data_IF_366652932229
#
_entry.id   IF_366652932229
#
_cell.length_a   1.000
_cell.length_b   1.000
_cell.length_c   1.000
_cell.angle_alpha   90.00
_cell.angle_beta   90.00
_cell.angle_gamma   90.00
#
_symmetry.space_group_name_H-M   'P 1'
#
loop_
_entity.id
_entity.type
_entity.pdbx_description
1 polymer ?
#
# COMPACT_ATOMS: atom_id res chain seq x y z
N UNK A 1 3.13 8.96 21.99
CA UNK A 1 1.74 9.85 22.20
C UNK A 1 -0.06 8.80 21.83
N UNK A 2 -1.35 9.02 22.38
CA UNK A 2 -1.99 7.84 21.96
C UNK A 2 -3.26 8.94 21.79
N UNK A 3 -3.56 9.54 20.57
CA UNK A 3 -3.57 8.41 19.56
C UNK A 3 -2.68 8.48 18.40
N UNK A 4 -2.55 7.56 17.88
CA UNK A 4 -1.25 7.21 17.15
C UNK A 4 -1.39 8.27 16.12
N UNK A 5 -0.85 9.38 15.50
CA UNK A 5 -0.66 10.59 14.66
C UNK A 5 0.04 11.21 14.43
N UNK A 6 0.04 11.97 12.91
CA UNK A 6 1.00 13.37 13.14
C UNK A 6 1.16 14.00 14.37
N UNK A 7 2.42 14.33 14.57
CA UNK A 7 2.33 15.37 15.34
C UNK A 7 3.24 16.79 14.76
N UNK A 8 2.57 17.57 15.27
CA UNK A 8 3.31 19.27 14.81
C UNK A 8 3.90 19.91 16.13
N UNK A 9 5.41 19.96 15.84
CA UNK A 9 6.59 20.55 17.01
C UNK A 9 6.56 21.52 15.98
N UNK A 10 6.39 23.04 16.71
CA UNK A 10 7.13 24.24 16.15
C UNK A 10 7.69 24.77 17.29
N UNK A 11 9.28 24.47 16.96
CA UNK A 11 10.54 24.39 17.27
C UNK A 11 11.09 25.89 17.37
N UNK A 12 11.17 27.27 18.22
CA UNK A 12 11.49 28.25 17.70
C UNK A 12 13.11 28.47 18.04
N UNK A 13 13.70 28.48 17.69
CA UNK A 13 15.84 28.35 17.68
C UNK A 13 15.78 29.96 18.22
N UNK A 14 16.46 30.91 18.47
CA UNK A 14 17.18 31.96 18.76
C UNK A 14 18.94 31.61 18.69
N UNK A 15 19.24 32.62 18.10
CA UNK A 15 21.23 32.82 18.26
C UNK A 15 21.38 32.57 19.70
N UNK A 16 22.90 31.75 19.84
CA UNK A 16 24.04 31.10 18.61
C UNK A 16 22.74 30.04 18.13
N UNK A 17 22.56 29.80 16.74
CA UNK A 17 22.47 28.23 16.60
C UNK A 17 22.84 26.89 16.87
N UNK A 18 24.01 27.16 17.23
CA UNK A 18 24.90 26.23 17.94
C UNK A 18 25.18 26.00 18.98
N UNK A 19 25.29 24.71 19.79
CA UNK A 19 25.81 24.49 21.66
C UNK A 19 26.76 25.38 21.64
N UNK A 20 26.63 26.03 22.50
CA UNK A 20 27.92 26.79 22.93
C UNK A 20 27.96 27.28 25.00
N UNK A 21 29.29 27.08 25.05
CA UNK A 21 29.70 27.40 26.23
C UNK A 21 28.82 25.74 27.52
N UNK A 22 28.52 26.13 28.80
CA UNK A 22 28.09 24.84 29.58
C UNK A 22 27.05 24.33 28.88
N UNK A 23 25.96 24.29 28.01
CA UNK A 23 25.19 23.51 27.38
C UNK A 23 26.47 22.74 26.68
N UNK A 24 26.96 22.98 25.17
CA UNK A 24 28.05 22.40 24.74
C UNK A 24 28.93 20.94 25.46
N UNK A 25 29.03 21.43 26.76
CA UNK A 25 29.67 20.37 27.80
C UNK A 25 29.16 19.25 28.32
N UNK A 26 27.44 20.09 28.56
CA UNK A 26 26.52 18.67 28.83
C UNK A 26 26.16 18.32 28.01
N UNK A 27 26.10 18.06 26.48
CA UNK A 27 25.85 17.21 25.91
C UNK A 27 25.53 15.92 25.82
N UNK A 28 27.20 15.51 25.58
CA UNK A 28 27.14 13.98 25.64
C UNK A 28 27.16 13.67 26.76
N UNK A 29 27.13 14.12 28.07
CA UNK A 29 26.18 13.54 28.99
C UNK A 29 24.70 13.56 29.22
N UNK A 30 24.26 13.88 28.66
CA UNK A 30 22.87 14.37 27.98
C UNK A 30 22.58 13.05 27.54
N UNK A 31 23.26 12.98 26.45
CA UNK A 31 22.81 12.18 24.87
C UNK A 31 23.26 11.03 25.71
N UNK A 32 24.02 10.66 26.75
CA UNK A 32 24.58 9.55 27.35
C UNK A 32 23.53 8.62 28.12
N UNK A 33 22.78 10.01 28.88
CA UNK A 33 21.73 9.20 29.86
C UNK A 33 20.53 8.90 29.06
N UNK A 34 20.21 9.54 27.98
CA UNK A 34 19.23 8.88 26.72
C UNK A 34 19.79 7.75 26.15
N UNK A 35 20.44 7.30 26.23
CA UNK A 35 21.07 5.91 25.90
C UNK A 35 21.17 4.89 27.21
N UNK A 36 21.32 5.30 28.16
CA UNK A 36 21.18 4.43 29.56
C UNK A 36 19.77 3.69 29.99
N UNK A 37 18.69 4.67 29.27
CA UNK A 37 17.40 4.58 29.64
C UNK A 37 16.45 3.38 28.23
N UNK A 38 17.81 3.49 27.49
CA UNK A 38 17.02 2.80 25.70
C UNK A 38 17.71 1.21 25.87
N UNK A 39 16.76 0.13 25.82
CA UNK A 39 17.02 -1.15 26.00
C UNK A 39 16.71 -1.21 24.53
N UNK A 40 18.00 -1.48 23.73
CA UNK A 40 18.07 -1.56 22.22
C UNK A 40 17.72 -3.19 21.99
N UNK A 41 17.65 -4.10 22.89
CA UNK A 41 17.81 -5.41 22.65
C UNK A 41 15.89 -5.73 22.64
N UNK A 42 15.68 -4.92 23.89
CA UNK A 42 13.68 -4.86 23.73
C UNK A 42 13.10 -4.05 22.69
N UNK A 43 13.94 -3.46 22.06
CA UNK A 43 13.64 -2.25 20.22
C UNK A 43 13.84 -3.61 19.58
N UNK A 44 14.90 -4.06 19.74
CA UNK A 44 15.27 -4.72 18.46
C UNK A 44 14.55 -6.75 18.50
N UNK A 45 14.25 -7.28 20.02
CA UNK A 45 12.82 -8.26 20.25
C UNK A 45 12.07 -7.63 19.33
N UNK A 46 11.59 -6.35 20.04
CA UNK A 46 10.34 -6.07 19.43
C UNK A 46 9.81 -5.93 17.80
N UNK A 47 11.11 -5.20 17.10
CA UNK A 47 11.05 -5.06 16.12
C UNK A 47 11.23 -6.39 15.10
N UNK A 48 11.98 -7.36 15.32
CA UNK A 48 12.14 -8.73 15.16
C UNK A 48 11.22 -9.37 15.11
N UNK A 49 9.99 -9.28 16.04
CA UNK A 49 8.91 -10.00 16.74
C UNK A 49 7.74 -9.01 15.46
N UNK A 50 7.98 -8.02 15.15
CA UNK A 50 7.04 -7.27 13.93
C UNK A 50 7.52 -7.71 12.65
N UNK A 51 8.87 -8.18 12.44
CA UNK A 51 9.00 -8.50 11.17
C UNK A 51 8.86 -10.13 10.99
N UNK A 52 8.82 -10.72 12.29
CA UNK A 52 8.93 -12.54 11.75
C UNK A 52 7.43 -12.74 12.34
N UNK A 53 6.67 -12.08 13.25
CA UNK A 53 5.47 -12.39 13.86
C UNK A 53 4.50 -11.46 12.60
N UNK A 54 3.52 -12.38 12.74
CA UNK A 54 1.69 -11.56 12.48
C UNK A 54 1.69 -10.23 13.06
N UNK A 55 1.64 -9.08 11.90
CA UNK A 55 1.59 -8.12 12.73
C UNK A 55 -0.11 -7.71 14.10
N UNK A 56 -0.63 -9.21 13.62
CA UNK A 56 -1.87 -9.37 14.52
C UNK A 56 -1.53 -8.57 15.91
N UNK A 57 -2.63 -8.31 16.76
CA UNK A 57 -2.65 -7.72 18.26
C UNK A 57 -2.75 -8.95 18.85
N UNK A 58 -2.75 -9.44 20.49
CA UNK A 58 -3.20 -10.10 21.11
C UNK A 58 -4.77 -10.61 20.85
N UNK A 59 -5.49 -9.49 20.57
CA UNK A 59 -6.46 -9.30 20.60
C UNK A 59 -7.52 -10.28 19.40
N UNK A 60 -6.88 -9.81 18.33
CA UNK A 60 -7.03 -10.64 16.56
C UNK A 60 -6.55 -12.00 17.00
N UNK A 61 -5.12 -12.13 17.73
CA UNK A 61 -4.70 -13.77 17.71
C UNK A 61 -5.20 -14.55 18.22
N UNK A 62 -5.85 -13.81 19.29
CA UNK A 62 -7.09 -14.98 20.18
C UNK A 62 -8.21 -15.17 19.64
N UNK A 63 -9.10 -13.98 18.97
CA UNK A 63 -9.91 -14.46 18.40
C UNK A 63 -9.86 -15.21 16.86
N UNK A 64 -8.83 -15.05 16.67
CA UNK A 64 -8.21 -16.11 15.23
C UNK A 64 -8.40 -17.99 15.82
N UNK A 65 -7.52 -17.77 17.10
CA UNK A 65 -7.68 -18.90 17.56
C UNK A 65 -8.97 -19.58 18.13
N UNK A 66 -9.38 -18.91 18.80
CA UNK A 66 -11.09 -19.38 19.42
C UNK A 66 -11.86 -19.21 18.01
N UNK A 67 -12.00 -18.34 17.11
CA UNK A 67 -12.38 -18.81 15.77
C UNK A 67 -12.11 -20.30 14.81
N UNK A 68 -10.92 -20.55 15.11
CA UNK A 68 -10.41 -21.62 14.56
C UNK A 68 -11.19 -23.27 15.06
N UNK A 69 -10.86 -23.03 15.90
CA UNK A 69 -11.46 -24.12 17.17
C UNK A 69 -13.17 -24.13 17.42
N UNK A 70 -14.18 -23.23 17.08
CA UNK A 70 -15.51 -22.99 16.53
C UNK A 70 -15.68 -23.27 15.48
N UNK A 71 -14.92 -23.52 14.61
CA UNK A 71 -15.03 -23.95 12.87
C UNK A 71 -15.17 -25.28 12.50
N UNK A 72 -14.80 -26.22 13.69
CA UNK A 72 -15.34 -27.35 13.41
C UNK A 72 -16.74 -27.53 13.74
N UNK A 73 -17.75 -26.81 14.31
CA UNK A 73 -18.78 -26.53 14.37
C UNK A 73 -19.63 -25.54 13.88
N UNK A 74 -18.96 -24.11 12.64
CA UNK A 74 -19.75 -23.05 12.33
C UNK A 74 -19.74 -23.53 10.89
N UNK A 75 -19.36 -24.76 10.39
CA UNK A 75 -19.32 -25.59 8.76
C UNK A 75 -21.06 -25.09 8.69
N UNK A 76 -21.83 -24.64 8.92
CA UNK A 76 -23.09 -24.12 8.89
C UNK A 76 -23.32 -23.05 8.79
N UNK A 77 -22.52 -22.05 9.75
CA UNK A 77 -23.06 -20.85 9.68
C UNK A 77 -22.79 -19.55 8.75
N UNK A 78 -23.28 -19.39 7.47
CA UNK A 78 -23.74 -18.36 6.30
C UNK A 78 -23.41 -17.24 7.35
N UNK A 79 -22.72 -15.97 6.67
CA UNK A 79 -23.37 -14.83 7.14
C UNK A 79 -24.37 -14.14 6.96
N UNK A 80 -25.03 -13.49 7.69
CA UNK A 80 -26.97 -13.35 7.64
C UNK A 80 -26.57 -12.10 6.93
N UNK A 81 -26.06 -11.29 6.50
CA UNK A 81 -25.91 -10.39 5.12
C UNK A 81 -24.88 -10.43 4.44
N UNK A 82 -25.16 -10.07 3.46
CA UNK A 82 -23.98 -10.17 2.04
C UNK A 82 -22.95 -9.01 2.31
N UNK A 83 -22.19 -9.81 3.14
CA UNK A 83 -20.98 -8.81 3.44
C UNK A 83 -20.00 -8.43 2.88
N UNK A 84 -19.42 -7.76 2.66
CA UNK A 84 -17.54 -7.38 2.14
C UNK A 84 -16.61 -6.99 2.97
N UNK A 85 -15.58 -7.14 2.61
CA UNK A 85 -14.55 -6.59 3.59
C UNK A 85 -13.73 -5.54 2.89
N UNK A 86 -13.48 -4.42 3.36
CA UNK A 86 -12.63 -3.67 2.29
C UNK A 86 -11.59 -3.13 2.96
N UNK A 87 -9.85 -4.04 2.29
CA UNK A 87 -8.80 -3.49 3.43
C UNK A 87 -7.93 -2.21 2.52
N UNK A 88 -8.04 -1.25 3.12
CA UNK A 88 -7.33 -0.22 2.42
C UNK A 88 -5.78 0.04 3.09
N UNK A 89 -5.25 0.97 2.35
CA UNK A 89 -3.93 1.60 3.47
C UNK A 89 -3.62 1.10 4.67
N UNK A 90 -2.93 0.55 5.17
CA UNK A 90 -2.86 0.37 6.84
C UNK A 90 -3.91 -0.31 7.55
N UNK A 91 -4.46 -1.32 6.61
CA UNK A 91 -5.30 -2.18 7.35
C UNK A 91 -4.40 -3.56 7.88
N UNK A 92 -3.34 -3.90 7.24
CA UNK A 92 -2.70 -5.15 7.74
C UNK A 92 -3.48 -6.48 7.74
N UNK A 93 -2.55 -7.35 7.99
CA UNK A 93 -2.97 -8.98 7.81
C UNK A 93 -4.20 -8.93 8.44
N UNK A 94 -4.37 -8.90 9.36
CA UNK A 94 -5.97 -9.44 9.80
C UNK A 94 -7.21 -9.00 9.14
N UNK A 95 -7.34 -8.29 8.24
CA UNK A 95 -8.10 -8.08 7.68
C UNK A 95 -8.32 -9.34 6.52
N UNK A 96 -7.42 -10.16 5.96
CA UNK A 96 -7.07 -10.70 4.97
C UNK A 96 -7.90 -12.19 6.00
N UNK A 97 -7.15 -12.14 6.80
CA UNK A 97 -7.42 -13.36 8.16
C UNK A 97 -9.05 -13.32 8.08
N UNK A 98 -9.52 -12.18 9.19
CA UNK A 98 -10.87 -11.95 9.18
C UNK A 98 -11.93 -12.26 7.77
N UNK A 99 -11.14 -11.80 6.51
CA UNK A 99 -12.20 -12.47 5.93
C UNK A 99 -12.59 -13.73 5.57
N UNK A 100 -11.03 -14.40 5.08
CA UNK A 100 -11.24 -15.99 5.62
C UNK A 100 -11.63 -16.40 6.19
N UNK A 101 -11.68 -16.57 7.82
CA UNK A 101 -12.35 -16.90 8.80
C UNK A 101 -13.85 -17.05 8.20
N UNK A 102 -14.19 -16.06 7.97
CA UNK A 102 -15.71 -15.68 7.78
C UNK A 102 -16.23 -15.52 6.59
N UNK A 103 -15.55 -16.41 5.44
CA UNK A 103 -15.62 -16.75 4.32
C UNK A 103 -16.06 -15.01 3.07
N UNK A 104 -15.97 -14.26 3.31
CA UNK A 104 -16.36 -13.08 2.84
C UNK A 104 -15.26 -12.45 1.54
N UNK A 105 -16.08 -12.02 0.69
CA UNK A 105 -15.41 -11.20 -0.45
C UNK A 105 -14.22 -10.21 -0.03
N UNK A 106 -13.47 -10.02 -0.06
CA UNK A 106 -12.06 -9.18 0.30
C UNK A 106 -11.07 -8.34 -1.01
N UNK A 107 -12.10 -6.92 -1.07
CA UNK A 107 -11.79 -5.65 -1.54
C UNK A 107 -10.17 -5.17 -0.93
N UNK A 108 -9.05 -5.46 -1.26
CA UNK A 108 -7.99 -5.20 -1.00
C UNK A 108 -7.09 -4.49 -1.88
N UNK A 109 -6.89 -3.15 -1.22
CA UNK A 109 -5.84 -2.09 -1.72
C UNK A 109 -4.46 -2.44 -2.06
N UNK A 110 -3.53 -2.04 -2.76
CA UNK A 110 -2.19 -3.13 -3.34
C UNK A 110 -1.43 -2.71 -1.73
N UNK A 111 -1.43 -1.29 -0.89
CA UNK A 111 -0.89 -1.01 0.18
C UNK A 111 -1.65 -1.75 1.75
N UNK A 112 -2.17 -2.60 1.30
CA UNK A 112 -3.30 -2.74 2.55
C UNK A 112 -2.81 -3.86 3.12
N UNK A 113 -1.73 -4.84 2.63
CA UNK A 113 -0.73 -5.46 3.62
C UNK A 113 -1.83 -6.88 3.41
N UNK A 114 -3.02 -6.80 3.15
CA UNK A 114 -4.58 -7.92 2.96
C UNK A 114 -4.34 -8.69 1.55
N UNK A 115 -4.07 -8.01 1.09
CA UNK A 115 -4.17 -8.60 -0.78
C UNK A 115 -3.55 -9.75 -1.24
N UNK A 116 -4.05 -11.01 -0.17
CA UNK A 116 -3.12 -12.62 -0.23
C UNK A 116 -4.82 -13.24 -0.45
N UNK A 117 -4.64 -14.60 -0.87
CA UNK A 117 -5.56 -15.28 0.09
C UNK A 117 -6.31 -16.15 -0.70
N UNK A 118 -7.75 -17.01 -0.57
CA UNK A 118 -8.89 -17.57 -1.61
C UNK A 118 -9.74 -16.29 -1.43
N UNK A 119 -9.89 -15.47 -0.49
CA UNK A 119 -10.92 -14.40 -0.50
C UNK A 119 -10.75 -13.06 -0.56
N UNK A 120 -9.62 -12.94 -1.65
CA UNK A 120 -8.82 -11.77 -2.23
C UNK A 120 -9.39 -11.56 -3.27
N UNK A 121 -10.53 -10.69 -3.97
CA UNK A 121 -10.88 -11.05 -5.00
C UNK A 121 -10.00 -9.49 -6.14
N UNK A 122 -9.78 -10.36 -7.25
CA UNK A 122 -8.98 -9.12 -7.95
C UNK A 122 -9.69 -8.45 -8.83
N UNK A 123 -9.59 -7.49 -9.55
CA UNK A 123 -10.20 -6.47 -10.22
C UNK A 123 -11.50 -6.01 -9.56
N UNK A 124 -11.86 -6.29 -8.02
CA UNK A 124 -13.41 -5.60 -7.62
C UNK A 124 -13.27 -4.30 -7.82
N UNK A 125 -12.48 -3.27 -8.65
CA UNK A 125 -12.78 -1.78 -9.09
C UNK A 125 -13.94 -2.12 -9.97
N UNK A 126 -13.67 -2.58 -11.03
CA UNK A 126 -14.43 -3.30 -12.38
C UNK A 126 -15.39 -3.39 -11.93
N UNK A 127 -15.89 -4.58 -10.90
CA UNK A 127 -16.64 -5.58 -10.85
C UNK A 127 -17.87 -4.20 -9.85
N UNK A 128 -17.31 -3.62 -9.28
CA UNK A 128 -17.89 -2.82 -8.42
C UNK A 128 -18.59 -1.26 -9.56
N UNK A 129 -17.85 -1.11 -11.03
CA UNK A 129 -18.50 -0.28 -11.14
C UNK A 129 -19.16 -0.66 -12.46
N UNK A 130 -19.58 -1.97 -12.78
CA UNK A 130 -19.84 -2.60 -13.13
C UNK A 130 -21.72 -2.53 -13.38
N UNK A 131 -22.06 -1.79 -13.76
CA UNK A 131 -23.99 -1.42 -13.32
C UNK A 131 -25.15 -2.90 -13.44
N UNK A 132 -24.37 -3.78 -14.40
CA UNK A 132 -24.98 -5.34 -14.68
C UNK A 132 -24.60 -5.96 -13.68
N UNK A 133 -23.65 -5.85 -13.35
CA UNK A 133 -23.24 -6.72 -11.92
C UNK A 133 -24.15 -7.07 -10.56
N UNK A 134 -25.01 -7.73 -10.29
CA UNK A 134 -25.97 -7.78 -9.48
C UNK A 134 -25.25 -8.03 -8.30
N UNK A 135 -24.10 -8.74 -8.00
CA UNK A 135 -23.73 -9.12 -6.73
C UNK A 135 -23.35 -7.41 -6.04
N UNK A 136 -22.60 -6.77 -6.67
CA UNK A 136 -22.17 -5.14 -6.28
C UNK A 136 -23.12 -4.70 -5.58
N UNK A 137 -24.64 -4.42 -6.70
CA UNK A 137 -26.05 -4.08 -6.22
C UNK A 137 -26.52 -4.78 -4.87
N UNK A 138 -26.26 -5.80 -4.50
CA UNK A 138 -26.56 -6.80 -3.47
C UNK A 138 -26.29 -6.14 -2.30
N UNK A 139 -24.79 -5.70 -1.91
CA UNK A 139 -23.92 -5.20 -0.88
C UNK A 139 -24.84 -4.84 0.22
N UNK A 140 -24.60 -5.64 1.38
CA UNK A 140 -26.11 -5.06 2.05
C UNK A 140 -24.70 -4.32 3.76
N UNK A 141 -23.67 -4.77 3.83
CA UNK A 141 -22.78 -4.44 4.45
C UNK A 141 -21.06 -4.26 4.41
N UNK A 142 -20.35 -3.57 4.75
CA UNK A 142 -18.53 -3.40 4.38
C UNK A 142 -18.28 -3.32 5.77
N UNK A 143 -17.51 -4.39 6.31
CA UNK A 143 -16.58 -4.02 7.47
C UNK A 143 -14.74 -3.43 6.61
N UNK A 144 -14.81 -2.25 6.64
CA UNK A 144 -13.61 -1.62 6.46
C UNK A 144 -12.29 -1.67 7.21
N UNK A 145 -11.31 -1.98 7.11
CA UNK A 145 -9.86 -1.63 7.19
C UNK A 145 -9.31 -1.07 6.79
N UNK A 146 -8.50 -0.09 7.71
CA UNK A 146 -7.72 0.92 6.79
C UNK A 146 -7.71 2.39 6.77
N UNK A 147 -7.47 2.99 5.77
CA UNK A 147 -7.78 4.42 5.21
C UNK A 147 -7.97 3.79 4.02
N UNK A 148 -9.35 4.02 2.89
CA UNK A 148 -9.41 4.25 1.64
C UNK A 148 -8.66 5.39 0.85
N UNK A 149 -7.89 4.71 0.05
CA UNK A 149 -7.51 6.08 -0.81
C UNK A 149 -7.10 5.79 -2.44
N UNK A 150 -7.47 4.97 -2.72
CA UNK A 150 -7.02 4.57 -4.13
C UNK A 150 -8.10 4.48 -5.05
N UNK A 151 -9.36 3.80 -4.45
CA UNK A 151 -10.64 2.93 -5.12
C UNK A 151 -11.73 3.76 -5.43
N UNK A 152 -12.21 4.91 -6.57
CA UNK A 152 -13.44 5.85 -6.31
C UNK A 152 -14.71 4.43 -6.78
N UNK A 153 -14.78 3.35 -7.01
CA UNK A 153 -15.82 2.64 -7.08
C UNK A 153 -16.46 1.78 -4.99
N UNK A 154 -14.84 1.94 -4.20
CA UNK A 154 -14.78 1.58 -3.17
C UNK A 154 -15.64 3.05 -2.35
N UNK A 155 -15.09 4.06 -2.54
CA UNK A 155 -15.36 5.49 -2.27
C UNK A 155 -17.21 5.55 -2.30
N UNK A 156 -17.42 4.98 -3.95
CA UNK A 156 -18.76 5.23 -4.10
C UNK A 156 -19.78 4.24 -3.14
N UNK A 157 -19.50 2.77 -2.81
CA UNK A 157 -19.67 1.58 -2.21
C UNK A 157 -20.16 2.14 -0.83
N UNK A 158 -19.08 2.93 -0.61
CA UNK A 158 -19.38 3.55 1.07
C UNK A 158 -19.72 4.59 1.49
N UNK A 159 -20.57 5.34 0.47
CA UNK A 159 -21.33 6.13 0.09
C UNK A 159 -22.76 5.97 -0.09
N UNK A 160 -23.12 4.54 -0.18
CA UNK A 160 -24.34 4.41 -0.58
C UNK A 160 -24.94 4.56 0.84
N UNK A 161 -26.38 5.02 0.41
CA UNK A 161 -27.25 4.81 1.75
C UNK A 161 -27.98 3.64 2.38
N UNK A 162 -28.07 2.75 1.33
CA UNK A 162 -28.78 1.59 1.45
C UNK A 162 -27.70 0.23 1.85
N UNK A 163 -25.95 0.83 2.16
CA UNK A 163 -25.03 -0.19 2.94
C UNK A 163 -24.48 0.37 4.40
N UNK A 164 -24.97 -0.45 4.87
CA UNK A 164 -24.19 -0.31 6.45
C UNK A 164 -22.66 -0.72 6.66
N UNK A 165 -22.08 0.43 7.03
CA UNK A 165 -20.37 0.46 7.10
C UNK A 165 -19.76 0.27 8.64
N UNK A 166 -19.29 -0.77 8.99
CA UNK A 166 -18.19 -0.79 10.45
C UNK A 166 -16.81 -0.38 10.02
N UNK A 167 -16.35 0.16 10.57
CA UNK A 167 -15.44 0.24 10.87
C UNK A 167 -14.32 -0.12 12.07
N UNK A 168 -13.45 -0.92 11.47
CA UNK A 168 -12.06 -1.39 12.67
C UNK A 168 -11.32 -0.45 13.09
N UNK A 169 -11.16 -0.14 14.38
CA UNK A 169 -10.88 0.73 14.86
C UNK A 169 -9.87 0.40 16.49
N UNK A 170 -9.08 -0.86 16.42
CA UNK A 170 -8.55 -1.08 17.79
C UNK A 170 -7.74 -0.44 18.77
N UNK A 171 -8.07 0.88 18.00
CA UNK A 171 -6.81 2.01 18.44
C UNK A 171 -7.67 3.42 18.16
N UNK A 172 -8.43 4.16 18.92
CA UNK A 172 -8.80 5.40 18.34
C UNK A 172 -7.83 6.43 17.38
N UNK A 173 -8.47 6.48 16.15
CA UNK A 173 -7.57 6.95 15.18
C UNK A 173 -7.66 8.48 14.85
N UNK A 174 -7.56 9.31 15.39
CA UNK A 174 -8.29 11.31 15.01
C UNK A 174 -7.66 11.89 14.52
N UNK A 175 -6.98 10.99 13.43
CA UNK A 175 -7.36 11.16 11.57
C UNK A 175 -8.11 10.69 10.68
N UNK A 176 -8.91 9.86 11.21
CA UNK A 176 -10.31 9.52 10.23
C UNK A 176 -11.98 10.45 10.87
N UNK A 177 -11.57 11.03 9.50
CA UNK A 177 -13.21 12.50 10.19
C UNK A 177 -13.88 10.96 8.93
N UNK A 178 -15.45 10.67 9.18
CA UNK A 178 -16.21 10.07 8.68
C UNK A 178 -16.69 10.91 7.37
N UNK A 179 -16.30 12.63 7.53
CA UNK A 179 -17.15 13.25 6.11
C UNK A 179 -18.45 13.09 7.09
N UNK A 180 -19.15 12.94 5.62
CA UNK A 180 -20.66 13.01 5.56
C UNK A 180 -21.10 11.47 5.56
N UNK A 181 -20.31 10.00 6.03
CA UNK A 181 -20.75 9.22 5.98
C UNK A 181 -20.65 8.57 7.86
N UNK A 182 -21.79 7.36 7.38
CA UNK A 182 -21.92 7.07 8.70
C UNK A 182 -21.50 5.68 9.19
N UNK A 183 -20.30 5.80 9.68
CA UNK A 183 -19.48 4.60 10.01
C UNK A 183 -20.12 4.25 11.69
N UNK A 184 -19.89 2.79 12.02
CA UNK A 184 -19.83 2.07 13.42
C UNK A 184 -18.48 2.01 13.79
N UNK A 185 -17.96 2.43 14.58
CA UNK A 185 -16.58 2.42 14.78
C UNK A 185 -16.59 1.45 15.69
N UNK A 186 -15.98 0.58 15.53
CA UNK A 186 -15.79 -1.24 16.57
C UNK A 186 -14.35 -1.38 16.70
N UNK A 187 -14.10 -1.36 18.39
CA UNK A 187 -12.62 -2.03 18.77
C UNK A 187 -11.95 -2.64 18.60
N UNK A 188 -12.96 -3.86 18.88
CA UNK A 188 -12.94 -5.65 18.60
C UNK A 188 -13.38 -6.76 17.76
N UNK A 189 -12.10 -7.34 17.67
CA UNK A 189 -12.89 -8.52 16.05
C UNK A 189 -14.22 -8.95 16.67
N UNK A 190 -14.63 -9.18 17.75
CA UNK A 190 -15.55 -10.35 17.85
C UNK A 190 -17.18 -9.04 17.44
N UNK A 191 -16.91 -7.17 17.97
CA UNK A 191 -17.63 -6.54 17.93
C UNK A 191 -18.04 -6.55 16.41
N UNK A 192 -17.10 -6.70 15.38
CA UNK A 192 -16.64 -7.16 13.86
C UNK A 192 -17.84 -8.40 13.03
N UNK A 193 -17.31 -9.26 13.89
CA UNK A 193 -18.13 -10.73 13.50
C UNK A 193 -19.29 -10.46 13.56
N UNK A 194 -19.73 -9.98 14.95
CA UNK A 194 -21.31 -9.78 15.29
C UNK A 194 -21.59 -8.88 13.95
N UNK A 195 -20.96 -7.90 13.74
CA UNK A 195 -22.10 -6.74 12.80
C UNK A 195 -21.51 -8.14 11.62
N UNK A 196 -20.80 -8.31 10.88
CA UNK A 196 -20.76 -8.89 9.77
C UNK A 196 -21.70 -10.37 10.02
N UNK A 197 -22.43 -10.80 11.16
CA UNK A 197 -23.12 -11.93 11.18
C UNK A 197 -24.70 -11.42 11.64
N UNK A 198 -24.62 -10.49 12.22
CA UNK A 198 -26.09 -10.56 12.56
C UNK A 198 -27.07 -10.66 11.84
N UNK A 199 -28.03 -10.96 12.73
CA UNK A 199 -29.16 -11.37 11.94
C UNK A 199 -29.59 -12.90 11.29
N UNK A 200 -29.87 -13.83 12.05
CA UNK A 200 -29.97 -15.39 11.38
C UNK A 200 -31.35 -15.78 10.92
N UNK A 201 -32.49 -14.84 10.98
CA UNK A 201 -33.60 -14.47 10.35
C UNK A 201 -33.71 -15.07 8.78
N UNK A 202 -33.44 -14.94 7.92
CA UNK A 202 -33.09 -15.15 6.98
C UNK A 202 -32.02 -16.25 6.22
N UNK A 203 -32.19 -17.37 5.95
CA UNK A 203 -31.35 -18.49 5.58
C UNK A 203 -31.80 -18.44 3.73
N UNK A 204 -31.69 -17.35 3.19
CA UNK A 204 -31.90 -17.33 1.42
C UNK A 204 -30.38 -17.25 1.05
N UNK A 205 -29.79 -18.04 -0.08
CA UNK A 205 -28.66 -18.23 -0.92
C UNK A 205 -27.68 -17.71 -0.36
N UNK A 206 -26.82 -17.81 0.63
CA UNK A 206 -25.88 -17.20 1.29
C UNK A 206 -24.63 -18.31 0.80
N UNK A 207 -24.80 -19.17 0.94
CA UNK A 207 -23.74 -20.79 0.81
C UNK A 207 -22.78 -20.27 -0.69
N UNK A 208 -23.20 -19.15 -1.43
CA UNK A 208 -22.08 -18.71 -2.79
C UNK A 208 -21.69 -17.61 -2.51
N UNK A 209 -22.03 -16.59 -1.72
CA UNK A 209 -21.71 -15.11 -1.69
C UNK A 209 -20.49 -14.93 -2.10
N UNK A 210 -19.30 -15.60 -1.66
CA UNK A 210 -18.06 -15.42 -2.19
C UNK A 210 -17.92 -15.78 -3.63
N UNK A 211 -18.56 -17.36 -4.03
CA UNK A 211 -18.38 -17.51 -5.22
C UNK A 211 -19.06 -16.57 -6.55
N UNK A 212 -19.66 -16.16 -6.13
CA UNK A 212 -20.19 -14.78 -6.87
C UNK A 212 -19.42 -13.66 -7.53
N UNK A 213 -18.14 -13.53 -6.74
CA UNK A 213 -17.46 -12.69 -6.91
C UNK A 213 -16.43 -13.39 -6.84
N UNK A 214 -15.66 -14.38 -6.66
CA UNK A 214 -14.49 -15.08 -7.36
C UNK A 214 -14.64 -15.72 -8.86
N UNK A 215 -15.59 -16.43 -8.99
CA UNK A 215 -15.68 -16.46 -10.80
C UNK A 215 -15.63 -15.41 -11.64
N UNK A 216 -16.31 -13.99 -11.46
CA UNK A 216 -16.30 -13.12 -12.11
C UNK A 216 -14.82 -12.44 -12.32
N UNK A 217 -14.51 -12.60 -11.30
CA UNK A 217 -13.13 -12.25 -10.68
C UNK A 217 -12.25 -12.62 -11.65
N UNK A 218 -12.17 -14.31 -11.24
CA UNK A 218 -11.36 -15.12 -12.40
C UNK A 218 -11.11 -14.51 -13.58
N UNK A 219 -12.16 -14.43 -14.12
CA UNK A 219 -12.51 -14.21 -15.74
C UNK A 219 -11.49 -13.16 -15.84
N UNK A 220 -12.02 -12.03 -15.44
CA UNK A 220 -11.30 -10.83 -15.21
C UNK A 220 -9.73 -10.98 -15.65
N UNK A 221 -9.15 -11.74 -14.48
CA UNK A 221 -8.20 -12.22 -14.08
C UNK A 221 -7.35 -12.37 -14.90
N UNK A 222 -7.89 -13.51 -16.00
CA UNK A 222 -7.41 -14.36 -17.51
C UNK A 222 -7.34 -13.56 -18.66
N UNK A 223 -7.93 -12.32 -18.27
CA UNK A 223 -8.25 -11.49 -19.74
C UNK A 223 -6.97 -10.63 -19.43
N UNK A 224 -6.70 -10.10 -17.78
CA UNK A 224 -5.78 -9.40 -18.11
C UNK A 224 -4.55 -10.52 -18.38
N UNK A 225 -4.15 -11.32 -17.68
CA UNK A 225 -3.18 -12.20 -17.89
C UNK A 225 -3.03 -12.30 -19.10
N UNK A 226 -4.15 -12.59 -20.14
CA UNK A 226 -3.82 -13.32 -21.82
C UNK A 226 -3.34 -11.61 -22.39
N UNK A 227 -3.78 -10.40 -21.72
CA UNK A 227 -3.38 -9.50 -22.21
C UNK A 227 -1.24 -9.12 -22.17
N UNK A 228 -0.97 -9.26 -21.07
CA UNK A 228 0.01 -8.81 -20.59
C UNK A 228 0.83 -10.05 -21.42
N UNK A 229 0.32 -11.36 -21.20
CA UNK A 229 1.17 -12.80 -22.05
C UNK A 229 1.12 -12.37 -23.53
N UNK A 230 0.38 -11.33 -23.99
CA UNK A 230 0.61 -10.96 -25.72
C UNK A 230 1.20 -9.83 -25.83
N UNK A 231 1.38 -8.64 -25.05
CA UNK A 231 2.76 -8.03 -24.88
C UNK A 231 3.76 -8.25 -24.70
N UNK A 232 4.15 -9.50 -23.38
CA UNK A 232 5.79 -10.02 -23.23
C UNK A 232 6.01 -10.48 -24.50
N UNK A 233 4.89 -11.96 -25.10
CA UNK A 233 5.35 -12.42 -26.60
C UNK A 233 4.68 -11.86 -27.60
N UNK A 234 4.75 -10.97 -28.13
CA UNK A 234 4.40 -10.32 -29.67
C UNK A 234 4.16 -11.05 -30.77
N UNK A 235 3.18 -11.94 -31.26
CA UNK A 235 3.31 -12.34 -32.39
C UNK A 235 3.34 -11.19 -33.71
N UNK A 236 3.95 -12.44 -34.69
CA UNK A 236 4.31 -10.90 -36.05
C UNK A 236 3.26 -10.39 -36.41
N UNK A 237 1.89 -10.51 -35.86
CA UNK A 237 1.14 -9.75 -36.61
C UNK A 237 0.48 -9.09 -35.47
N UNK A 238 1.10 -8.58 -34.44
CA UNK A 238 0.68 -7.28 -33.23
C UNK A 238 0.30 -6.19 -33.70
N UNK A 239 -1.13 -5.33 -34.34
CA UNK A 239 -0.80 -4.27 -34.45
C UNK A 239 -1.09 -3.24 -33.21
N UNK A 240 -0.62 -3.51 -31.97
CA UNK A 240 -1.38 -3.21 -30.96
C UNK A 240 -0.53 -2.27 -30.60
N UNK A 241 -0.19 -1.21 -30.28
CA UNK A 241 0.66 0.42 -29.93
C UNK A 241 0.42 -0.26 -28.44
N UNK A 242 1.33 -0.45 -27.46
CA UNK A 242 1.38 0.03 -26.73
C UNK A 242 2.36 0.94 -25.72
N UNK A 243 2.59 1.90 -26.81
CA UNK A 243 3.32 3.09 -26.19
C UNK A 243 2.09 4.33 -25.97
N UNK A 244 1.07 3.82 -26.26
CA UNK A 244 -0.20 4.65 -26.34
C UNK A 244 -0.71 4.46 -24.60
N UNK A 245 -0.38 5.74 -24.06
CA UNK A 245 -0.94 5.54 -22.59
C UNK A 245 -1.78 5.11 -22.17
N UNK A 246 -3.44 5.05 -22.73
CA UNK A 246 -3.95 4.53 -22.62
C UNK A 246 -4.17 3.12 -22.43
N UNK A 247 -3.35 2.65 -23.17
CA UNK A 247 -3.05 1.07 -23.04
C UNK A 247 -2.38 0.80 -21.90
N UNK A 248 -2.86 0.49 -20.59
CA UNK A 248 -2.19 0.01 -19.39
C UNK A 248 -1.08 -1.31 -19.09
N UNK A 249 -1.65 -2.21 -20.43
CA UNK A 249 -0.80 -3.55 -20.49
C UNK A 249 0.69 -3.55 -20.45
N UNK A 250 1.06 -2.32 -20.72
CA UNK A 250 2.99 -2.54 -20.27
C UNK A 250 3.17 -2.46 -19.00
N UNK A 251 2.35 -0.98 -18.59
CA UNK A 251 2.22 -0.84 -16.78
C UNK A 251 2.11 -1.98 -16.00
N UNK A 252 0.82 -3.05 -16.36
CA UNK A 252 0.40 -3.71 -15.60
C UNK A 252 1.96 -4.86 -15.41
N UNK A 253 2.14 -5.38 -16.51
CA UNK A 253 3.29 -6.32 -16.86
C UNK A 253 4.44 -5.71 -15.80
N UNK A 254 4.82 -4.65 -15.85
CA UNK A 254 5.90 -4.29 -15.14
C UNK A 254 5.66 -4.27 -13.53
N UNK A 255 4.25 -3.76 -13.25
CA UNK A 255 3.80 -3.49 -11.71
C UNK A 255 3.68 -5.06 -11.77
N UNK A 256 3.21 -6.06 -11.99
CA UNK A 256 2.90 -7.41 -11.70
C UNK A 256 4.35 -8.28 -11.59
N UNK A 257 5.01 -8.21 -12.25
CA UNK A 257 7.18 -8.42 -12.13
C UNK A 257 7.36 -7.92 -11.25
N UNK A 258 7.17 -6.76 -10.85
CA UNK A 258 7.92 -5.89 -9.95
C UNK A 258 7.48 -6.77 -8.87
N UNK A 259 5.95 -7.02 -8.37
CA UNK A 259 5.58 -7.28 -7.28
C UNK A 259 5.94 -8.72 -7.10
N UNK A 260 5.84 -9.82 -7.65
CA UNK A 260 6.81 -11.27 -8.15
C UNK A 260 8.32 -11.40 -7.80
N UNK A 261 8.78 -9.96 -8.41
CA UNK A 261 10.27 -10.21 -7.70
C UNK A 261 10.98 -9.93 -5.94
N UNK A 262 10.09 -9.19 -5.90
CA UNK A 262 9.71 -8.41 -4.45
C UNK A 262 9.07 -9.64 -3.62
N UNK A 263 8.44 -10.61 -3.91
CA UNK A 263 7.80 -11.74 -3.20
C UNK A 263 9.12 -13.06 -3.23
N UNK A 264 9.81 -13.20 -4.44
CA UNK A 264 11.02 -14.33 -4.42
C UNK A 264 12.01 -13.73 -3.70
N UNK A 265 12.17 -12.32 -3.43
CA UNK A 265 13.63 -12.22 -3.08
C UNK A 265 13.33 -11.59 -1.53
N UNK A 266 11.87 -11.80 -1.00
CA UNK A 266 11.50 -11.38 0.09
C UNK A 266 11.92 -9.81 0.56
N UNK A 267 11.40 -9.27 -0.55
CA UNK A 267 11.79 -7.94 -0.08
C UNK A 267 10.58 -6.79 0.11
N UNK A 268 10.59 -5.74 1.16
CA UNK A 268 9.91 -5.00 1.90
C UNK A 268 8.92 -4.20 0.49
N UNK A 269 7.71 -3.60 0.12
CA UNK A 269 7.63 -3.01 -0.87
C UNK A 269 7.10 -1.59 -0.73
N UNK A 270 7.61 -0.15 -0.98
CA UNK A 270 7.16 0.85 -1.09
C UNK A 270 6.27 1.41 -2.40
N UNK A 271 5.38 2.14 -2.18
CA UNK A 271 4.53 2.35 -3.77
C UNK A 271 4.35 3.50 -3.99
N UNK A 272 4.84 3.85 -4.98
CA UNK A 272 4.54 5.70 -5.44
C UNK A 272 3.57 5.92 -5.78
N UNK A 273 2.97 7.21 -5.85
CA UNK A 273 1.86 7.58 -5.89
C UNK A 273 1.64 8.00 -7.80
N UNK A 274 1.18 7.19 -8.29
CA UNK A 274 1.19 6.65 -9.57
C UNK A 274 0.47 5.68 -10.32
N UNK A 275 0.17 6.03 -11.41
CA UNK A 275 -0.78 4.52 -12.34
C UNK A 275 -0.17 3.54 -12.03
N UNK A 276 0.94 3.32 -11.51
CA UNK A 276 1.56 2.13 -11.48
C UNK A 276 0.98 1.13 -10.41
N UNK A 277 0.37 2.30 -9.13
CA UNK A 277 -0.33 1.74 -7.89
C UNK A 277 -1.76 0.80 -8.76
N UNK A 278 -2.68 1.63 -9.61
CA UNK A 278 -4.15 1.44 -10.67
C UNK A 278 -3.43 0.30 -11.09
N UNK A 279 -2.27 -0.07 -11.50
CA UNK A 279 -1.63 -1.01 -13.09
C UNK A 279 -1.53 -2.24 -12.00
N UNK A 280 -1.13 -2.13 -10.37
CA UNK A 280 -0.68 -3.23 -9.42
C UNK A 280 -2.09 -3.57 -9.28
N UNK A 281 -3.19 -3.15 -8.73
CA UNK A 281 -4.67 -3.16 -8.15
C UNK A 281 -5.30 -3.95 -9.11
N UNK A 282 -5.17 -3.76 -10.73
CA UNK A 282 -5.52 -4.85 -11.90
C UNK A 282 -4.76 -6.01 -12.02
N UNK A 283 -3.73 -5.91 -11.54
CA UNK A 283 -2.34 -7.24 -12.34
C UNK A 283 -1.73 -7.85 -11.23
N UNK A 284 -1.86 -7.74 -9.94
CA UNK A 284 -1.28 -8.31 -9.05
C UNK A 284 -2.12 -8.21 -7.75
N UNK A 285 -1.58 -9.46 -6.54
CA UNK A 285 -1.80 -10.78 -7.45
C UNK A 285 -2.81 -11.41 -7.73
N UNK A 286 -2.46 -12.56 -8.58
CA UNK A 286 -3.73 -13.32 -8.31
C UNK A 286 -4.17 -14.33 -7.93
N UNK A 287 -5.57 -14.60 -7.36
CA UNK A 287 -6.32 -15.41 -6.63
C UNK A 287 -5.18 -16.45 -5.98
N UNK A 288 -4.94 -16.33 -4.68
CA UNK A 288 -4.08 -17.31 -4.41
C UNK A 288 -2.16 -17.30 -4.35
N UNK A 289 -2.44 -16.15 -5.09
CA UNK A 289 -0.69 -15.96 -5.20
C UNK A 289 0.15 -14.95 -3.71
N UNK A 290 0.70 -15.40 -3.80
CA UNK A 290 1.74 -14.74 -2.33
C UNK A 290 1.49 -13.17 -2.96
N UNK A 291 1.75 -12.30 -1.24
CA UNK A 291 1.99 -10.78 -1.46
C UNK A 291 3.29 -10.84 -0.88
N UNK A 292 3.95 -9.25 -0.87
CA UNK A 292 5.44 -8.88 -0.21
C UNK A 292 4.55 -8.75 1.50
N UNK A 293 5.58 -9.20 2.32
CA UNK A 293 5.64 -9.37 3.79
C UNK A 293 5.18 -7.68 4.38
N UNK A 294 5.07 -6.64 3.51
CA UNK A 294 5.02 -5.45 3.92
C UNK A 294 5.05 -4.87 2.96
N UNK A 295 3.83 -3.62 2.47
CA UNK A 295 3.99 -3.40 1.18
C UNK A 295 3.65 -1.70 2.17
N UNK A 296 4.31 -0.49 1.71
CA UNK A 296 4.46 1.07 2.23
C UNK A 296 3.68 2.19 1.12
N UNK A 297 3.27 2.84 1.71
CA UNK A 297 2.59 3.99 0.58
C UNK A 297 2.79 5.27 1.39
N UNK A 298 2.64 6.27 0.83
CA UNK A 298 2.80 8.11 0.97
C UNK A 298 1.16 8.13 1.23
N UNK A 299 0.14 7.64 1.44
CA UNK A 299 -0.88 7.73 1.01
C UNK A 299 -2.22 9.13 1.53
N UNK A 300 -1.32 9.67 2.89
CA UNK A 300 -2.38 10.45 3.73
C UNK A 300 -1.84 11.63 2.97
N UNK A 301 -1.36 12.36 2.23
CA UNK A 301 -1.77 13.64 1.30
C UNK A 301 -1.03 13.08 0.17
N UNK A 302 -1.93 13.27 -1.43
CA UNK A 302 -1.77 12.68 -2.37
C UNK A 302 -0.59 13.03 -3.33
N UNK A 303 0.37 13.50 -2.60
CA UNK A 303 2.17 13.78 -3.20
C UNK A 303 2.72 12.48 -4.12
N UNK A 304 3.87 13.24 -4.56
CA UNK A 304 4.66 12.36 -5.05
C UNK A 304 6.37 13.01 -4.63
N UNK A 305 6.03 13.94 -4.19
CA UNK A 305 7.39 14.30 -2.92
C UNK A 305 8.02 13.31 -2.05
N UNK A 306 9.20 13.38 -1.84
CA UNK A 306 9.83 12.02 -0.60
C UNK A 306 9.46 11.26 -0.87
N UNK A 307 9.18 10.64 -1.66
CA UNK A 307 8.80 8.89 -1.89
C UNK A 307 10.37 8.13 -1.60
N UNK A 308 11.38 8.19 -2.18
CA UNK A 308 12.40 8.06 -2.47
C UNK A 308 13.35 7.86 -1.06
N UNK A 309 12.97 8.79 -0.30
CA UNK A 309 13.69 9.48 1.08
C UNK A 309 12.43 8.74 2.24
N UNK A 310 11.02 8.18 1.40
CA UNK A 310 10.42 7.44 2.67
C UNK A 310 10.98 6.26 2.36
N UNK A 311 11.32 5.54 1.22
CA UNK A 311 11.92 4.34 1.02
C UNK A 311 13.31 3.95 1.56
N UNK A 312 14.44 5.03 1.54
CA UNK A 312 15.21 5.28 2.29
C UNK A 312 15.14 4.50 3.76
N UNK A 313 14.09 5.68 4.14
CA UNK A 313 13.96 5.38 5.49
C UNK A 313 13.22 4.01 5.61
N UNK A 314 12.30 3.52 5.43
CA UNK A 314 11.90 2.11 5.44
C UNK A 314 13.08 1.11 5.53
N UNK A 315 13.88 1.41 4.60
CA UNK A 315 15.23 0.60 4.54
C UNK A 315 16.44 0.95 5.79
N UNK A 316 16.39 2.03 6.13
CA UNK A 316 17.46 2.09 7.25
C UNK A 316 16.92 1.90 8.69
N UNK A 317 15.31 2.08 8.86
CA UNK A 317 15.04 1.37 9.82
C UNK A 317 15.28 0.04 10.75
N UNK A 318 15.61 -0.78 9.61
CA UNK A 318 16.44 -2.19 10.22
C UNK A 318 17.99 -1.69 10.81
N UNK A 319 18.16 -0.42 11.23
CA UNK A 319 19.44 -0.22 12.03
C UNK A 319 18.46 0.18 13.30
N UNK A 320 19.64 0.02 14.56
CA UNK A 320 19.46 0.01 15.73
C UNK A 320 20.31 1.01 16.44
N UNK A 321 20.31 1.65 17.33
CA UNK A 321 21.87 2.29 18.32
C UNK A 321 21.53 0.58 19.37
N UNK A 322 22.66 -0.18 19.10
CA UNK A 322 23.24 -1.18 19.83
C UNK A 322 23.77 -0.50 21.27
N UNK A 323 24.65 0.87 21.44
CA UNK A 323 25.15 1.08 22.76
C UNK A 323 26.20 1.98 22.41
N UNK A 324 27.26 2.62 23.21
CA UNK A 324 28.70 3.22 22.93
C UNK A 324 29.73 2.55 23.04
N UNK A 325 30.58 2.92 22.33
CA UNK A 325 32.31 2.19 22.58
C UNK A 325 32.72 3.10 23.68
N UNK A 326 34.02 2.51 24.01
CA UNK A 326 35.02 3.30 24.86
C UNK A 326 35.03 4.42 24.75
N UNK A 327 34.58 5.46 23.81
CA UNK A 327 35.27 6.26 22.57
C UNK A 327 33.87 7.18 23.06
N UNK A 328 32.52 6.81 23.90
CA UNK A 328 31.12 7.77 23.31
C UNK A 328 30.76 7.77 21.87
N UNK A 329 31.34 6.69 21.10
CA UNK A 329 30.47 6.82 19.94
C UNK A 329 29.47 5.65 19.90
N UNK A 330 28.39 5.80 18.89
CA UNK A 330 27.28 5.45 18.92
C UNK A 330 27.78 3.79 17.82
N UNK A 331 27.10 2.69 18.56
CA UNK A 331 27.59 1.43 17.94
C UNK A 331 25.97 1.25 17.54
N UNK A 332 26.00 1.00 15.82
CA UNK A 332 25.10 0.55 15.27
C UNK A 332 24.78 -0.68 15.19
N UNK A 333 23.55 -1.40 15.40
CA UNK A 333 23.24 -2.92 15.37
C UNK A 333 22.37 -2.85 14.21
N UNK A 334 21.48 -4.27 13.83
CA UNK A 334 21.24 -4.42 12.59
C UNK A 334 21.54 -4.50 11.38
N UNK A 335 20.58 -4.42 10.06
CA UNK A 335 21.32 -3.90 8.79
C UNK A 335 20.12 -3.40 8.16
N UNK A 336 20.23 -3.03 6.97
CA UNK A 336 19.21 -2.02 6.03
C UNK A 336 18.32 -3.67 5.77
N UNK A 337 17.38 -3.14 5.72
CA UNK A 337 16.01 -3.77 4.94
C UNK A 337 15.96 -3.75 3.54
N UNK A 338 15.61 -4.98 3.15
CA UNK A 338 15.43 -4.82 1.45
C UNK A 338 14.50 -4.58 0.97
N UNK A 339 14.35 -3.24 0.23
CA UNK A 339 13.66 -2.49 -0.29
C UNK A 339 13.01 -2.39 -1.57
N UNK A 340 12.34 -2.70 -2.05
CA UNK A 340 11.59 -2.11 -3.97
C UNK A 340 10.70 -1.05 -3.38
N UNK A 341 11.30 -0.07 -4.02
CA UNK A 341 10.19 1.07 -4.76
C UNK A 341 9.75 1.00 -6.10
N UNK A 342 8.31 1.22 -6.34
CA UNK A 342 7.87 0.99 -7.49
C UNK A 342 7.06 2.38 -8.01
N UNK A 343 7.58 3.03 -8.77
CA UNK A 343 7.31 4.67 -8.93
C UNK A 343 6.72 4.57 -10.53
N UNK A 344 6.34 5.89 -10.95
CA UNK A 344 6.35 6.10 -12.03
C UNK A 344 7.82 7.38 -12.11
N UNK A 345 8.24 7.50 -13.80
CA UNK A 345 8.97 8.81 -14.38
C UNK A 345 8.84 10.31 -13.44
N UNK A 346 7.63 10.39 -13.00
CA UNK A 346 7.26 11.90 -12.62
C UNK A 346 7.46 11.84 -11.22
N UNK A 347 7.20 11.15 -10.36
CA UNK A 347 7.60 10.40 -8.96
C UNK A 347 9.05 10.39 -8.54
N UNK A 348 9.78 9.61 -9.63
CA UNK A 348 10.79 9.79 -9.60
C UNK A 348 11.73 10.86 -9.43
N UNK A 349 11.47 11.58 -10.67
CA UNK A 349 12.04 13.05 -10.66
C UNK A 349 11.86 14.02 -9.92
N UNK A 350 10.56 14.09 -9.57
CA UNK A 350 10.57 14.84 -8.24
C UNK A 350 11.21 14.77 -7.01
N UNK A 351 11.72 13.32 -6.39
CA UNK A 351 12.14 12.89 -5.60
C UNK A 351 13.83 12.72 -5.80
N UNK A 352 14.16 12.51 -7.36
CA UNK A 352 15.83 11.67 -7.45
C UNK A 352 17.23 13.00 -6.22
N UNK A 353 16.59 14.11 -5.37
CA UNK A 353 17.91 14.31 -4.64
C UNK A 353 18.27 13.44 -3.67
N UNK A 354 17.16 12.82 -2.97
CA UNK A 354 16.71 12.35 -2.21
C UNK A 354 18.29 11.03 -2.41
N UNK A 355 18.39 11.00 -3.94
CA UNK A 355 19.96 9.59 -3.63
C UNK A 355 21.33 10.33 -3.34
N UNK A 356 20.69 11.44 -3.14
CA UNK A 356 22.85 12.33 -3.02
C UNK A 356 22.55 12.19 -1.70
N UNK A 357 23.08 10.59 -0.59
CA UNK A 357 23.50 10.12 0.49
C UNK A 357 24.95 10.82 0.84
N UNK A 358 25.25 11.42 1.95
CA UNK A 358 26.38 11.07 2.25
C UNK A 358 27.12 10.40 3.00
N UNK A 359 28.36 9.93 2.48
CA UNK A 359 29.20 9.32 2.88
C UNK A 359 29.79 9.01 4.52
N UNK A 360 28.68 9.41 5.11
CA UNK A 360 29.47 9.40 6.57
C UNK A 360 28.24 8.51 6.99
N UNK A 361 26.89 8.97 6.20
CA UNK A 361 25.77 8.15 6.81
C UNK A 361 25.16 6.63 6.78
N UNK A 362 24.44 6.05 7.89
CA UNK A 362 24.24 4.16 6.99
C UNK A 362 23.70 4.30 5.47
N UNK A 363 24.05 3.45 4.88
CA UNK A 363 23.05 3.26 3.38
C UNK A 363 21.81 1.84 3.46
N UNK A 364 21.22 2.41 2.93
CA UNK A 364 20.00 1.58 2.62
C UNK A 364 20.33 0.58 1.45
N UNK A 365 19.37 -0.57 1.42
CA UNK A 365 19.20 -1.51 0.83
C UNK A 365 17.91 -1.21 -0.47
N UNK A 366 17.98 -0.37 -1.02
CA UNK A 366 17.01 -0.01 -1.83
C UNK A 366 17.07 -0.55 -3.71
N UNK A 367 16.14 -0.79 -3.82
CA UNK A 367 15.64 -1.31 -5.71
C UNK A 367 14.62 0.47 -5.49
N UNK A 368 15.00 1.01 -6.86
CA UNK A 368 14.10 1.69 -7.38
C UNK A 368 13.51 1.29 -8.68
N UNK A 369 12.15 0.78 -8.84
CA UNK A 369 12.05 0.38 -9.99
C UNK A 369 10.89 1.28 -10.72
N UNK A 370 11.52 2.15 -11.79
CA UNK A 370 10.32 3.03 -12.82
C UNK A 370 10.35 2.91 -13.77
N UNK A 371 9.15 3.35 -14.02
CA UNK A 371 8.30 2.93 -14.96
C UNK A 371 8.21 4.51 -15.80
N UNK A 372 8.86 4.30 -17.01
CA UNK A 372 8.98 5.78 -17.70
C UNK A 372 8.13 5.72 -18.83
N UNK A 373 6.73 5.78 -18.46
CA UNK A 373 5.91 6.03 -19.36
C UNK A 373 5.40 7.86 -20.65
N UNK A 374 6.84 8.32 -20.36
CA UNK A 374 7.07 9.66 -20.99
C UNK A 374 5.77 10.43 -20.14
N UNK A 375 5.46 10.77 -18.95
CA UNK A 375 4.35 11.74 -18.75
C UNK A 375 3.46 11.68 -17.78
N UNK A 376 2.80 12.69 -17.45
CA UNK A 376 1.11 12.35 -16.80
C UNK A 376 0.27 11.86 -17.10
N UNK A 377 0.51 10.42 -17.27
CA UNK A 377 -0.50 9.55 -17.59
C UNK A 377 -1.62 9.41 -16.50
N UNK A 378 -1.63 9.62 -15.44
CA UNK A 378 -2.34 9.37 -14.50
C UNK A 378 -3.65 10.23 -14.93
N UNK A 379 -3.22 11.66 -15.32
CA UNK A 379 -4.67 12.46 -15.86
C UNK A 379 -5.39 12.31 -16.56
N UNK A 380 -5.13 10.92 -17.73
CA UNK A 380 -6.29 10.48 -18.56
C UNK A 380 -7.09 9.20 -17.95
N UNK A 381 -6.84 8.94 -16.64
CA UNK A 381 -7.46 8.05 -16.05
C UNK A 381 -8.69 8.84 -15.17
N UNK A 382 -8.38 10.01 -14.90
CA UNK A 382 -9.78 10.84 -14.34
C UNK A 382 -10.24 11.76 -15.05
N UNK A 383 -11.29 12.66 -14.63
CA UNK A 383 -12.20 13.32 -15.46
C UNK A 383 -11.62 14.27 -16.21
N UNK A 384 -9.92 14.44 -16.39
CA UNK A 384 -9.40 15.09 -17.40
C UNK A 384 -9.22 14.25 -18.65
N UNK A 385 -9.13 12.91 -18.50
CA UNK A 385 -9.12 12.07 -19.93
C UNK A 385 -10.31 12.20 -20.71
N UNK A 386 -11.59 11.98 -19.89
CA UNK A 386 -12.80 12.65 -20.13
C UNK A 386 -13.06 13.74 -21.12
N UNK A 387 -12.66 14.84 -20.35
CA UNK A 387 -12.18 15.76 -21.40
C UNK A 387 -11.32 15.60 -22.60
N UNK A 388 -10.52 14.90 -22.58
CA UNK A 388 -9.27 14.93 -23.71
C UNK A 388 -10.04 14.30 -24.97
N UNK A 389 -10.86 13.26 -24.44
CA UNK A 389 -11.79 12.36 -25.92
C UNK A 389 -12.69 13.90 -26.55
N UNK A 390 -12.77 14.75 -26.24
CA UNK A 390 -13.22 16.04 -26.99
C UNK A 390 -12.85 16.60 -27.75
N UNK A 391 -12.37 16.77 -28.68
CA UNK A 391 -11.61 17.38 -29.80
C UNK A 391 -11.16 18.81 -29.44
N UNK A 392 -12.17 19.32 -28.95
CA UNK A 392 -11.78 20.83 -28.33
C UNK A 392 -10.84 20.91 -27.39
N UNK A 393 -10.46 19.89 -26.56
CA UNK A 393 -10.23 20.25 -25.37
C UNK A 393 -8.78 19.02 -25.32
N UNK A 394 -8.44 18.13 -26.39
CA UNK A 394 -7.57 17.56 -26.48
C UNK A 394 -6.31 18.38 -25.96
N UNK A 395 -5.96 19.38 -27.17
CA UNK A 395 -4.80 19.93 -26.55
C UNK A 395 -4.35 20.69 -25.39
N UNK A 396 -5.74 20.84 -24.70
CA UNK A 396 -5.18 21.53 -23.76
C UNK A 396 -4.83 20.69 -22.36
N UNK A 397 -5.88 19.84 -22.77
CA UNK A 397 -5.75 18.30 -21.55
C UNK A 397 -4.19 18.26 -21.36
N UNK A 398 -3.66 17.43 -22.90
CA UNK A 398 -2.54 16.84 -23.24
C UNK A 398 -1.23 18.54 -22.81
N UNK A 399 -1.59 19.12 -23.02
CA UNK A 399 -0.46 20.33 -22.54
C UNK A 399 -0.33 20.69 -21.06
N UNK A 400 -1.91 20.76 -20.21
CA UNK A 400 -1.93 20.58 -19.14
C UNK A 400 -1.22 19.66 -18.15
N UNK A 401 -2.02 18.65 -18.29
CA UNK A 401 -2.05 17.51 -17.56
C UNK A 401 -1.17 16.07 -17.81
N UNK A 402 -1.01 16.12 -19.46
CA UNK A 402 -0.52 14.77 -19.34
C UNK A 402 1.17 15.53 -19.89
N UNK A 403 1.75 16.50 -20.23
CA UNK A 403 3.11 16.68 -20.46
C UNK A 403 3.64 16.96 -19.67
N UNK A 404 4.08 15.49 -20.01
CA UNK A 404 5.59 15.12 -19.37
C UNK A 404 6.69 15.73 -19.32
N UNK A 405 7.54 15.06 -19.00
CA UNK A 405 9.13 15.58 -18.90
C UNK A 405 9.71 15.81 -19.98
N UNK A 406 10.51 16.92 -20.27
CA UNK A 406 10.66 17.20 -21.32
C UNK A 406 11.25 15.83 -22.30
N UNK A 407 11.13 15.74 -23.50
CA UNK A 407 11.37 14.85 -24.32
C UNK A 407 12.62 14.15 -24.56
N UNK A 408 13.28 15.06 -23.33
CA UNK A 408 15.53 14.79 -23.71
C UNK A 408 15.64 14.15 -22.34
N UNK A 409 14.85 14.15 -21.49
CA UNK A 409 15.08 13.49 -19.92
C UNK A 409 16.17 12.32 -19.99
N UNK A 410 16.84 12.22 -19.43
CA UNK A 410 17.50 10.58 -19.32
C UNK A 410 17.33 10.31 -17.89
N UNK A 411 16.22 10.20 -17.57
CA UNK A 411 16.27 9.65 -16.04
C UNK A 411 17.49 8.57 -15.19
N UNK A 412 17.95 7.77 -16.48
CA UNK A 412 19.20 7.38 -15.97
C UNK A 412 20.42 7.98 -15.70
N UNK A 413 20.76 8.97 -16.52
CA UNK A 413 21.82 9.98 -16.28
C UNK A 413 21.56 10.59 -14.74
N UNK A 414 20.47 10.51 -15.22
CA UNK A 414 19.67 11.53 -13.38
C UNK A 414 20.28 10.95 -12.24
N UNK A 415 19.78 9.57 -12.45
CA UNK A 415 20.04 8.72 -11.22
C UNK A 415 21.83 8.83 -11.32
N UNK A 416 22.47 8.17 -12.09
CA UNK A 416 24.34 7.93 -12.26
C UNK A 416 24.65 9.36 -11.80
N UNK A 417 24.19 10.36 -11.95
CA UNK A 417 24.87 11.92 -11.34
C UNK A 417 24.80 12.14 -9.42
N UNK A 418 24.04 11.00 -8.61
CA UNK A 418 24.63 10.52 -7.24
C UNK A 418 24.90 9.59 -7.22
N UNK A 419 25.79 9.18 -7.99
CA UNK A 419 27.07 8.01 -7.54
C UNK A 419 26.48 6.59 -7.41
N UNK A 420 27.40 6.00 -7.60
CA UNK A 420 27.31 4.40 -7.28
C UNK A 420 27.20 3.32 -6.52
N UNK A 421 27.93 4.34 -4.86
CA UNK A 421 28.08 3.54 -4.25
C UNK A 421 27.07 4.05 -2.87
N UNK A 422 25.84 4.52 -2.89
CA UNK A 422 24.56 4.59 -2.41
C UNK A 422 23.84 3.55 -1.83
N UNK A 423 24.26 2.51 -1.98
CA UNK A 423 23.09 1.15 -1.52
C UNK A 423 21.86 1.43 -2.50
N UNK A 424 21.86 1.91 -3.40
CA UNK A 424 20.56 2.23 -4.25
C UNK A 424 20.86 2.01 -5.69
N UNK A 425 20.28 0.77 -5.86
CA UNK A 425 20.34 0.66 -7.53
C UNK A 425 19.06 1.01 -8.53
N UNK A 426 19.06 1.63 -9.36
CA UNK A 426 17.97 2.12 -9.76
C UNK A 426 17.10 1.84 -11.60
N UNK A 427 16.42 0.95 -12.02
CA UNK A 427 15.94 0.53 -12.91
C UNK A 427 14.86 0.93 -13.44
N UNK A 428 15.58 1.89 -15.17
CA UNK A 428 14.44 2.49 -15.53
C UNK A 428 13.96 1.59 -16.32
N UNK A 429 12.33 1.15 -16.80
CA UNK A 429 11.75 0.47 -17.96
C UNK A 429 11.01 1.55 -18.50
N UNK A 430 10.99 1.51 -19.87
CA UNK A 430 10.02 2.08 -21.03
C UNK A 430 9.44 1.12 -21.76
N UNK A 431 8.39 1.60 -21.62
CA UNK A 431 7.21 0.41 -22.33
C UNK A 431 7.45 0.23 -24.21
#
# INVERSE_FOLDING_TARGET
TEPIGPVHLNICFDTPLTPSGRFAQMLPQWAQSLLEDYDPQAEGRARAARAEGSGLSSAEQRWLLDSLEAQADLAESTPAHRTVVVAADGAGEFAAEFARVLNLPLFAEPSSEARHGATSIPHYPQLLADDSFAPAAQIERVVLFGHPTLSRPITALLEREDTQCAFYAPRHASWYEPGARSFVELSTPHELAEFAHASADELVDKLNWLEQWVEPARKLQDECLRAIAVYEHPGAESSIDYTDYRNRTAGRSYARRVWQDAVAQRRLMMLGSSNLVRDLDAAAPALGEPAPARVFANRGLAGIDGTIATAIGVSLSGYYPAGVDENSRPIIGGAALPVTLLCGDLTFQHDVSSLNLPNTELLPELRVEVFDDAGGGIFTTLEHGDMARQEQFTAAVDRFFTVAAAPNTDLARMAAGFGTESGVEVRIHTP
#
